data_IF_280534813500
#
_entry.id   IF_280534813500
#
_cell.length_a   1.000
_cell.length_b   1.000
_cell.length_c   1.000
_cell.angle_alpha   90.00
_cell.angle_beta   90.00
_cell.angle_gamma   90.00
#
_symmetry.space_group_name_H-M   'P 1'
#
loop_
_entity.id
_entity.type
_entity.pdbx_description
1 polymer ?
#
# COMPACT_ATOMS: atom_id res chain seq x y z
N UNK A 1 -19.75 44.06 -65.79
CA UNK A 1 -20.20 43.24 -65.13
C UNK A 1 -19.36 42.83 -64.47
N UNK A 2 -18.82 43.36 -62.97
CA UNK A 2 -17.34 43.19 -62.36
C UNK A 2 -17.89 42.19 -61.28
N UNK A 3 -17.40 41.21 -60.89
CA UNK A 3 -17.77 39.84 -60.00
C UNK A 3 -16.47 40.59 -58.54
N UNK A 4 -16.73 41.17 -57.53
CA UNK A 4 -15.97 41.44 -55.88
C UNK A 4 -16.04 40.22 -55.52
N UNK A 5 -14.59 39.49 -55.71
CA UNK A 5 -14.26 38.36 -54.52
C UNK A 5 -14.29 39.49 -53.26
N UNK A 6 -14.77 38.59 -52.13
CA UNK A 6 -14.52 39.00 -50.80
C UNK A 6 -13.61 37.93 -50.51
N UNK A 7 -12.52 38.12 -49.95
CA UNK A 7 -11.30 37.22 -49.43
C UNK A 7 -11.86 37.60 -47.79
N UNK A 8 -12.46 36.93 -47.20
CA UNK A 8 -12.34 36.49 -45.20
C UNK A 8 -11.37 35.86 -44.79
N UNK A 9 -10.62 36.58 -44.20
CA UNK A 9 -9.44 36.07 -43.72
C UNK A 9 -9.82 35.41 -42.11
N UNK A 10 -9.76 34.72 -42.16
CA UNK A 10 -9.86 34.14 -40.96
C UNK A 10 -8.80 33.89 -40.05
N UNK A 11 -8.48 34.80 -39.15
CA UNK A 11 -7.24 35.01 -37.83
C UNK A 11 -7.54 34.31 -36.97
N UNK A 12 -6.56 32.59 -37.23
CA UNK A 12 -7.02 31.69 -35.78
C UNK A 12 -5.83 32.39 -34.85
N UNK A 13 -5.77 33.18 -34.33
CA UNK A 13 -5.13 33.59 -33.49
C UNK A 13 -5.23 32.57 -32.15
N UNK A 14 -4.35 31.45 -32.17
CA UNK A 14 -4.37 30.45 -30.72
C UNK A 14 -3.39 31.60 -29.94
N UNK A 15 -3.81 31.70 -28.68
CA UNK A 15 -2.79 31.74 -27.61
C UNK A 15 -2.47 30.99 -26.96
N UNK A 16 -1.02 30.91 -27.57
CA UNK A 16 -0.40 30.21 -26.52
C UNK A 16 -0.15 30.53 -25.43
N UNK A 17 -0.76 29.37 -24.36
CA UNK A 17 -0.74 29.86 -23.01
C UNK A 17 0.32 28.88 -22.55
N UNK A 18 1.53 30.08 -22.14
CA UNK A 18 2.89 29.03 -21.49
C UNK A 18 2.21 28.38 -20.18
N UNK A 19 2.79 26.71 -20.45
CA UNK A 19 2.28 26.47 -19.55
C UNK A 19 2.93 26.77 -17.86
N UNK A 20 2.52 25.90 -17.08
CA UNK A 20 3.64 26.55 -15.79
C UNK A 20 4.83 26.65 -15.88
N UNK A 21 5.53 27.54 -15.44
CA UNK A 21 7.32 27.21 -15.47
C UNK A 21 7.08 25.89 -14.56
N UNK A 22 7.96 25.47 -14.55
CA UNK A 22 9.17 24.29 -14.22
C UNK A 22 9.44 24.85 -12.82
N UNK A 23 9.25 24.51 -11.73
CA UNK A 23 10.05 25.05 -10.35
C UNK A 23 11.74 24.98 -10.91
N UNK A 24 12.43 25.97 -9.93
CA UNK A 24 13.46 25.83 -10.35
C UNK A 24 13.89 25.17 -8.86
N UNK A 25 15.29 24.18 -9.83
CA UNK A 25 15.88 23.14 -8.47
C UNK A 25 15.70 23.17 -6.95
N UNK A 26 16.29 24.93 -6.84
CA UNK A 26 15.95 26.09 -5.73
C UNK A 26 14.90 25.54 -4.67
N UNK A 27 13.79 25.88 -5.74
CA UNK A 27 12.47 25.72 -4.96
C UNK A 27 12.11 24.32 -4.72
N UNK A 28 12.40 23.62 -5.16
CA UNK A 28 12.14 22.22 -4.68
C UNK A 28 12.83 21.33 -3.33
N UNK A 29 13.93 22.27 -3.26
CA UNK A 29 15.01 21.92 -2.03
C UNK A 29 14.33 22.61 -1.38
N UNK A 30 13.83 23.96 -1.07
CA UNK A 30 13.28 25.16 0.20
C UNK A 30 12.47 24.21 0.54
N UNK A 31 11.55 23.86 -0.83
CA UNK A 31 10.02 23.02 0.24
C UNK A 31 10.61 21.63 0.62
N UNK A 32 11.13 20.78 0.40
CA UNK A 32 11.46 19.73 1.23
C UNK A 32 12.09 20.04 2.15
N UNK A 33 12.84 21.33 2.57
CA UNK A 33 13.95 21.54 4.09
C UNK A 33 12.69 21.58 4.87
N UNK A 34 11.45 22.38 4.53
CA UNK A 34 10.40 23.04 4.92
C UNK A 34 9.93 22.05 5.37
N UNK A 35 9.15 21.03 4.63
CA UNK A 35 8.05 19.84 5.33
C UNK A 35 8.80 18.27 5.43
N UNK A 36 9.89 17.91 5.08
CA UNK A 36 10.51 16.98 4.87
C UNK A 36 10.26 16.56 6.73
N UNK A 37 10.53 17.22 6.81
CA UNK A 37 10.51 16.80 8.88
C UNK A 37 9.27 15.98 9.11
N UNK A 38 8.10 16.26 8.30
CA UNK A 38 6.98 16.09 8.53
C UNK A 38 6.24 14.37 7.70
N UNK A 39 7.46 13.98 6.81
CA UNK A 39 6.76 13.13 6.33
C UNK A 39 7.40 12.06 6.46
N UNK A 40 7.31 10.52 6.40
CA UNK A 40 7.65 9.24 6.88
C UNK A 40 7.91 8.30 6.31
N UNK A 41 8.40 7.04 6.53
CA UNK A 41 8.64 5.47 5.91
C UNK A 41 7.93 5.12 6.93
N UNK A 42 6.90 4.43 6.37
CA UNK A 42 6.01 3.79 6.86
C UNK A 42 6.34 2.12 6.62
N UNK A 43 6.37 1.20 7.42
CA UNK A 43 7.08 -0.07 7.65
C UNK A 43 6.02 -0.86 8.24
N UNK A 44 5.06 -1.78 7.83
CA UNK A 44 4.28 -2.74 8.51
C UNK A 44 4.50 -4.23 8.48
N UNK A 45 4.17 -4.59 10.07
CA UNK A 45 4.86 -6.15 10.51
C UNK A 45 4.00 -7.25 10.73
N UNK A 46 3.89 -8.24 10.49
CA UNK A 46 3.27 -8.95 11.11
C UNK A 46 3.47 -9.40 12.60
N UNK A 47 2.75 -10.64 12.87
CA UNK A 47 3.47 -11.09 14.54
C UNK A 47 4.43 -11.31 14.35
N UNK A 48 4.94 -11.87 13.20
CA UNK A 48 6.28 -12.78 13.63
C UNK A 48 7.06 -12.31 13.04
N UNK A 49 7.09 -11.14 12.82
CA UNK A 49 7.91 -10.04 12.32
C UNK A 49 8.72 -9.69 10.99
N UNK A 50 7.54 -10.43 10.17
CA UNK A 50 7.90 -9.94 8.50
C UNK A 50 7.22 -8.78 8.15
N UNK A 51 7.74 -8.26 7.77
CA UNK A 51 7.15 -6.95 6.67
C UNK A 51 6.36 -7.41 5.58
N UNK A 52 5.36 -6.88 5.66
CA UNK A 52 4.03 -7.13 4.81
C UNK A 52 2.99 -5.81 4.41
N UNK A 53 3.70 -4.69 4.46
CA UNK A 53 3.71 -3.48 3.95
C UNK A 53 4.30 -2.68 4.25
N UNK A 54 4.68 -1.51 2.88
CA UNK A 54 5.58 -0.48 3.25
C UNK A 54 5.43 0.98 2.13
N UNK A 55 5.38 1.66 2.53
CA UNK A 55 5.04 2.76 1.59
C UNK A 55 5.61 4.51 3.16
N UNK A 56 4.55 5.86 2.05
CA UNK A 56 5.03 6.83 3.48
C UNK A 56 3.82 7.20 3.89
N UNK A 57 3.90 8.16 4.57
CA UNK A 57 3.00 9.04 5.38
C UNK A 57 3.73 9.94 6.22
N UNK A 58 2.77 11.03 6.51
CA UNK A 58 3.23 12.30 7.10
C UNK A 58 2.37 12.73 8.12
N UNK A 59 2.73 13.78 8.87
CA UNK A 59 1.84 14.56 10.05
C UNK A 59 1.07 14.95 9.97
N UNK A 60 -0.16 14.93 10.58
CA UNK A 60 -1.33 16.06 10.21
C UNK A 60 -1.51 16.64 11.55
N UNK A 61 -0.84 16.93 12.78
CA UNK A 61 -1.35 17.16 14.29
C UNK A 61 -0.24 17.08 14.63
N UNK A 62 -0.09 17.85 15.82
CA UNK A 62 0.87 17.94 16.61
C UNK A 62 0.64 17.19 17.79
N UNK A 63 -0.31 16.17 17.80
CA UNK A 63 0.08 15.36 18.79
C UNK A 63 0.00 14.05 18.38
N UNK A 64 1.12 13.47 17.43
CA UNK A 64 1.23 12.60 16.85
C UNK A 64 0.38 11.99 15.66
N UNK A 65 -0.36 12.35 15.35
CA UNK A 65 -1.46 11.82 14.35
C UNK A 65 -0.65 11.61 12.93
N UNK A 66 -0.34 10.87 12.12
CA UNK A 66 -0.14 10.66 11.11
C UNK A 66 -0.91 9.52 9.96
N UNK A 67 -0.59 10.30 9.11
CA UNK A 67 -1.79 9.79 7.84
C UNK A 67 -0.95 8.72 6.91
N UNK A 68 -1.58 7.55 6.23
CA UNK A 68 -0.91 7.02 5.39
C UNK A 68 -2.07 6.29 4.64
N UNK A 69 -1.87 5.21 3.88
CA UNK A 69 -2.86 4.51 3.07
C UNK A 69 -3.25 3.21 4.01
N UNK A 70 -4.27 2.39 3.86
CA UNK A 70 -5.35 1.40 4.86
C UNK A 70 -4.10 0.38 4.35
N UNK A 71 -4.23 0.04 2.83
CA UNK A 71 -3.38 -1.23 3.24
C UNK A 71 -2.03 -1.65 2.81
N UNK A 72 -1.52 -0.85 3.45
CA UNK A 72 -0.04 -0.77 3.96
C UNK A 72 0.28 -1.49 5.54
N UNK A 73 -0.97 -0.35 6.02
CA UNK A 73 -1.09 -0.90 7.44
C UNK A 73 -2.04 -1.86 7.88
N UNK A 74 -3.24 -2.06 7.26
CA UNK A 74 -3.85 -3.07 7.76
C UNK A 74 -3.69 -4.69 7.85
N UNK A 75 -2.66 -5.10 7.12
CA UNK A 75 -1.64 -6.75 7.85
C UNK A 75 -1.11 -6.27 8.80
N UNK A 76 -1.10 -5.63 9.36
CA UNK A 76 0.03 -5.09 10.39
C UNK A 76 -0.58 -5.57 11.64
N UNK A 77 0.54 -6.19 12.20
CA UNK A 77 0.74 -6.30 14.02
C UNK A 77 1.67 -5.35 14.74
N UNK A 78 2.66 -4.63 13.85
CA UNK A 78 3.39 -3.30 14.22
C UNK A 78 3.53 -2.86 12.86
N UNK A 79 3.67 -0.89 13.14
CA UNK A 79 3.46 -0.40 12.65
C UNK A 79 5.32 0.29 12.82
N UNK A 80 5.96 0.62 12.01
CA UNK A 80 7.10 1.12 12.34
C UNK A 80 7.13 2.74 11.77
N UNK A 81 7.14 3.74 11.73
CA UNK A 81 7.50 5.38 11.30
C UNK A 81 8.59 5.16 10.87
N UNK A 82 9.24 6.01 10.34
CA UNK A 82 10.80 6.05 10.45
C UNK A 82 11.00 7.89 9.53
N UNK A 83 11.34 8.78 10.77
CA UNK A 83 11.29 10.05 10.30
C UNK A 83 12.72 10.00 9.05
N UNK A 84 13.12 11.57 8.55
CA UNK A 84 14.10 11.80 7.73
C UNK A 84 15.37 11.83 8.61
N UNK A 85 15.51 12.08 9.47
CA UNK A 85 16.52 12.35 10.50
C UNK A 85 16.95 10.84 11.18
N UNK A 86 16.05 9.53 10.77
CA UNK A 86 16.47 8.45 10.83
C UNK A 86 15.79 7.79 11.96
N UNK A 87 15.33 8.64 12.77
CA UNK A 87 14.69 7.98 14.65
C UNK A 87 13.20 6.76 13.88
N UNK A 88 13.01 5.87 15.00
CA UNK A 88 12.32 5.20 14.56
C UNK A 88 11.05 5.68 15.47
N UNK A 89 9.40 5.71 15.65
CA UNK A 89 8.83 5.78 16.43
C UNK A 89 7.96 4.07 15.91
N UNK A 90 7.38 3.41 17.00
CA UNK A 90 6.09 2.59 16.60
C UNK A 90 4.74 3.25 16.75
N UNK A 91 3.94 3.28 15.86
CA UNK A 91 2.81 3.82 15.72
C UNK A 91 2.07 2.49 16.57
N UNK A 92 1.52 2.82 17.86
CA UNK A 92 0.86 2.13 18.90
C UNK A 92 -0.86 1.67 18.47
N UNK A 93 -1.20 2.75 17.92
CA UNK A 93 -2.74 3.25 17.81
C UNK A 93 -3.28 3.35 16.48
N UNK A 94 -4.58 2.82 16.01
CA UNK A 94 -5.12 3.40 14.43
C UNK A 94 -6.37 3.89 15.40
N UNK A 95 -6.12 5.64 14.87
CA UNK A 95 -7.09 6.29 15.42
C UNK A 95 -8.38 6.43 14.59
N UNK A 96 -8.03 6.21 13.27
CA UNK A 96 -9.48 6.43 12.30
C UNK A 96 -8.83 5.36 10.95
N UNK A 97 -10.28 4.60 10.58
CA UNK A 97 -9.98 4.33 9.05
C UNK A 97 -10.83 4.55 8.22
N UNK A 98 -10.88 5.08 6.99
CA UNK A 98 -11.67 5.27 5.84
C UNK A 98 -11.26 4.29 4.87
N UNK A 99 -12.38 3.27 4.89
CA UNK A 99 -11.71 1.81 3.89
C UNK A 99 -12.37 2.11 2.43
N UNK A 100 -13.36 3.06 2.08
CA UNK A 100 -13.60 3.56 0.68
C UNK A 100 -12.56 4.33 -0.06
N UNK A 101 -11.75 5.30 0.95
CA UNK A 101 -10.67 5.59 0.70
C UNK A 101 -9.69 5.42 0.71
N UNK A 102 -9.59 4.19 1.11
CA UNK A 102 -7.96 3.61 1.41
C UNK A 102 -7.15 4.21 2.24
N UNK A 103 -7.66 5.08 3.28
CA UNK A 103 -6.65 5.91 3.94
C UNK A 103 -6.89 5.50 6.14
N UNK A 104 -5.42 5.47 6.04
CA UNK A 104 -5.24 5.31 8.23
C UNK A 104 -5.00 6.29 8.63
N UNK A 105 -5.47 6.65 9.89
CA UNK A 105 -4.30 7.89 10.84
C UNK A 105 -4.12 7.21 11.85
N UNK A 106 -2.67 7.16 11.92
CA UNK A 106 -2.16 6.60 12.97
C UNK A 106 -1.84 7.31 14.10
N UNK A 107 -1.80 6.52 15.52
CA UNK A 107 -1.04 7.62 16.43
C UNK A 107 0.56 7.14 16.68
N UNK A 108 1.14 8.24 16.70
CA UNK A 108 2.59 8.17 16.81
C UNK A 108 3.02 8.45 18.36
N UNK A 109 2.86 8.04 19.64
CA UNK A 109 3.40 8.52 20.56
C UNK A 109 4.75 9.18 20.69
N UNK A 110 4.94 10.14 20.97
CA UNK A 110 6.52 10.73 21.71
C UNK A 110 7.01 11.30 19.88
N UNK A 111 6.02 11.45 19.19
CA UNK A 111 6.70 11.67 17.66
C UNK A 111 6.80 13.57 17.61
N UNK A 112 7.72 14.36 17.72
CA UNK A 112 7.84 15.47 18.18
C UNK A 112 8.13 16.25 16.35
N UNK A 113 7.19 16.09 15.18
CA UNK A 113 7.16 16.76 14.27
C UNK A 113 6.20 17.50 14.11
N UNK A 114 6.43 18.81 13.16
CA UNK A 114 5.66 19.75 12.58
C UNK A 114 4.37 19.09 11.76
N UNK A 115 3.17 19.34 12.30
CA UNK A 115 2.12 19.06 11.06
C UNK A 115 1.73 19.41 9.69
N UNK A 116 1.96 19.15 8.54
CA UNK A 116 1.71 19.96 7.22
C UNK A 116 -0.19 20.49 7.33
N UNK A 117 0.17 21.70 6.78
CA UNK A 117 -1.41 22.02 7.12
C UNK A 117 -1.92 21.62 5.68
N UNK A 118 -3.48 21.48 5.72
CA UNK A 118 -4.40 20.96 4.37
C UNK A 118 -4.75 22.01 4.21
N UNK A 119 -4.22 22.21 2.52
CA UNK A 119 -5.20 23.01 2.05
C UNK A 119 -6.74 22.88 1.42
N UNK A 120 -7.21 24.38 1.04
CA UNK A 120 -8.43 24.48 1.36
C UNK A 120 -9.25 23.53 0.49
N UNK A 121 -10.58 23.19 0.70
CA UNK A 121 -11.55 22.80 -0.41
C UNK A 121 -11.19 23.36 -1.92
N UNK A 122 -11.14 22.84 -3.38
CA UNK A 122 -11.40 23.45 -4.51
C UNK A 122 -9.96 24.21 -4.54
N UNK A 123 -8.69 23.82 -3.91
CA UNK A 123 -7.28 24.22 -4.02
C UNK A 123 -6.81 23.46 -5.51
N UNK A 124 -7.21 22.39 -5.35
CA UNK A 124 -6.63 21.44 -6.14
C UNK A 124 -7.69 21.25 -7.73
N UNK A 125 -7.05 22.17 -8.61
CA UNK A 125 -7.69 22.32 -9.92
C UNK A 125 -6.79 21.81 -11.16
N UNK A 126 -7.42 21.13 -12.27
CA UNK A 126 -6.66 21.04 -13.34
C UNK A 126 -5.36 22.34 -13.68
N UNK A 127 -4.22 21.80 -14.19
CA UNK A 127 -3.05 22.55 -14.47
C UNK A 127 -2.35 23.26 -12.93
N UNK A 128 -2.82 22.64 -12.02
CA UNK A 128 -2.57 23.17 -10.84
C UNK A 128 -0.77 22.84 -9.88
N UNK A 129 0.06 23.43 -10.09
CA UNK A 129 1.60 22.60 -9.70
C UNK A 129 1.47 21.94 -8.35
N UNK A 130 2.16 20.35 -8.33
CA UNK A 130 1.86 19.52 -7.37
C UNK A 130 3.27 19.45 -6.93
N UNK A 131 3.73 18.82 -5.86
CA UNK A 131 4.97 18.28 -5.37
C UNK A 131 4.38 16.91 -4.33
N UNK A 132 5.12 16.00 -5.23
CA UNK A 132 5.10 14.60 -4.10
C UNK A 132 6.52 14.50 -3.10
N UNK A 133 6.30 14.39 -1.80
CA UNK A 133 7.76 14.01 -0.95
C UNK A 133 6.95 12.70 -0.61
N UNK A 134 8.10 11.71 -1.01
CA UNK A 134 7.79 10.43 -0.58
C UNK A 134 9.57 10.08 -0.16
N UNK A 135 9.41 8.64 1.08
CA UNK A 135 10.26 8.50 2.24
C UNK A 135 10.69 6.86 1.71
N UNK A 136 10.81 6.57 0.24
CA UNK A 136 10.64 4.96 -0.31
C UNK A 136 11.89 4.07 0.39
N UNK A 137 11.46 3.18 0.82
CA UNK A 137 12.32 2.04 1.94
C UNK A 137 12.99 2.39 2.57
N UNK A 138 12.75 3.61 3.40
CA UNK A 138 13.09 4.39 4.63
C UNK A 138 14.81 4.77 4.16
N UNK A 139 14.61 5.21 2.81
CA UNK A 139 16.58 5.81 2.66
C UNK A 139 16.24 7.48 2.51
N UNK A 140 16.76 8.30 1.96
CA UNK A 140 16.53 9.84 1.72
C UNK A 140 15.02 9.78 0.93
N UNK A 141 14.57 10.91 1.60
CA UNK A 141 13.26 11.39 1.03
C UNK A 141 13.98 11.91 -0.54
N UNK A 142 12.42 11.47 -1.28
CA UNK A 142 12.45 11.92 -2.97
C UNK A 142 11.39 12.81 -2.66
N UNK A 143 11.46 14.19 -3.74
CA UNK A 143 10.82 15.21 -4.03
C UNK A 143 10.61 15.25 -5.49
N UNK A 144 9.20 14.87 -6.32
CA UNK A 144 9.13 15.05 -7.90
C UNK A 144 8.22 15.82 -7.62
N UNK A 145 7.98 16.92 -8.86
CA UNK A 145 6.71 17.80 -9.48
C UNK A 145 6.10 17.15 -10.26
N UNK A 146 4.96 17.90 -10.55
CA UNK A 146 4.19 17.73 -11.51
C UNK A 146 2.94 18.35 -11.73
N UNK A 147 2.07 17.98 -12.36
CA UNK A 147 0.54 19.04 -12.16
C UNK A 147 -0.30 17.83 -11.74
N UNK A 148 -1.70 18.52 -11.46
CA UNK A 148 -2.80 18.25 -11.83
C UNK A 148 -3.61 18.05 -13.26
N UNK A 149 -3.56 17.17 -13.24
CA UNK A 149 -3.89 16.67 -14.64
C UNK A 149 -5.71 17.05 -15.40
N UNK A 150 -6.04 15.89 -14.23
CA UNK A 150 -7.82 15.37 -13.89
C UNK A 150 -8.20 15.57 -12.97
N UNK A 151 -9.61 15.61 -12.77
CA UNK A 151 -10.40 15.39 -11.32
C UNK A 151 -11.50 14.25 -12.18
N UNK A 152 -11.20 13.29 -11.57
CA UNK A 152 -11.87 12.00 -11.66
C UNK A 152 -13.04 11.75 -10.72
N UNK A 153 -14.31 12.41 -10.79
CA UNK A 153 -15.53 11.66 -10.26
C UNK A 153 -15.34 10.66 -9.56
N UNK A 154 -15.25 10.26 -8.16
CA UNK A 154 -15.68 9.10 -7.23
C UNK A 154 -16.85 8.93 -6.40
N UNK A 155 -17.56 8.13 -7.05
CA UNK A 155 -19.08 7.92 -6.49
C UNK A 155 -20.12 8.67 -5.75
N UNK A 156 -19.90 10.22 -6.84
CA UNK A 156 -20.82 11.21 -5.88
C UNK A 156 -20.33 11.98 -4.36
N UNK A 157 -18.95 11.44 -4.73
CA UNK A 157 -18.08 12.35 -3.17
C UNK A 157 -16.98 13.18 -4.38
N UNK A 158 -15.83 13.72 -3.02
CA UNK A 158 -14.88 14.95 -4.18
C UNK A 158 -14.19 13.83 -5.01
N UNK A 159 -13.72 14.69 -6.48
CA UNK A 159 -13.05 13.79 -7.47
C UNK A 159 -11.42 13.58 -6.62
N UNK A 160 -11.31 12.21 -7.26
CA UNK A 160 -9.62 12.09 -6.94
C UNK A 160 -8.76 12.93 -7.87
N UNK A 161 -7.37 13.37 -8.10
CA UNK A 161 -6.44 13.82 -8.34
C UNK A 161 -5.97 13.08 -8.98
N UNK A 162 -6.16 13.30 -10.48
CA UNK A 162 -4.93 12.63 -11.86
C UNK A 162 -3.73 13.25 -11.63
N UNK A 163 -2.31 13.20 -11.05
CA UNK A 163 -1.39 13.95 -11.24
C UNK A 163 0.22 13.18 -11.90
N UNK A 164 0.85 14.15 -12.81
CA UNK A 164 1.71 13.83 -13.45
C UNK A 164 2.90 12.89 -12.99
N UNK A 165 3.24 13.11 -11.48
CA UNK A 165 4.23 12.98 -11.25
C UNK A 165 5.08 11.29 -10.91
N UNK A 166 5.83 11.43 -11.36
CA UNK A 166 6.18 10.13 -11.96
C UNK A 166 6.49 9.18 -10.32
N UNK A 167 6.11 7.90 -9.31
CA UNK A 167 5.88 7.50 -8.26
C UNK A 167 6.88 6.42 -8.18
N UNK A 168 7.03 6.02 -7.14
CA UNK A 168 7.83 4.85 -6.78
C UNK A 168 7.36 3.84 -6.30
N UNK A 169 7.33 2.43 -5.55
CA UNK A 169 6.81 1.64 -4.96
C UNK A 169 7.50 1.99 -3.62
N UNK A 170 6.61 2.59 -2.71
CA UNK A 170 6.53 3.52 -1.58
C UNK A 170 6.39 4.79 -1.64
N UNK A 171 5.61 5.02 -2.64
CA UNK A 171 5.49 6.51 -2.62
C UNK A 171 3.68 6.60 -1.74
N UNK A 172 2.95 5.37 -1.80
CA UNK A 172 1.42 5.18 -1.79
C UNK A 172 1.67 6.00 0.03
N UNK A 173 0.30 7.02 0.26
CA UNK A 173 0.46 7.29 1.43
C UNK A 173 0.99 8.56 1.48
N UNK A 174 2.07 8.95 0.45
CA UNK A 174 2.88 10.29 0.68
C UNK A 174 2.07 11.66 0.73
N UNK A 175 2.30 12.42 0.98
CA UNK A 175 1.61 13.65 0.66
C UNK A 175 1.74 14.40 -0.66
N UNK A 176 0.86 15.02 -1.35
CA UNK A 176 0.72 15.56 -2.78
C UNK A 176 0.42 17.08 -2.17
N UNK A 177 1.63 18.22 -2.33
CA UNK A 177 1.78 19.52 -1.74
C UNK A 177 1.77 20.78 -2.97
N UNK A 178 0.88 21.28 -2.75
CA UNK A 178 0.89 22.80 -2.92
C UNK A 178 2.68 23.41 -2.81
N UNK A 179 2.65 24.56 -4.12
CA UNK A 179 4.28 25.24 -3.83
C UNK A 179 4.22 25.56 -2.28
N UNK A 180 3.67 26.02 -1.37
CA UNK A 180 3.45 26.47 -0.06
C UNK A 180 3.50 25.46 0.77
N UNK A 181 3.55 24.09 0.45
CA UNK A 181 3.71 22.49 1.60
C UNK A 181 2.49 22.50 1.71
N UNK A 182 1.78 22.49 1.54
CA UNK A 182 0.38 22.53 2.15
C UNK A 182 -0.57 21.33 1.46
N UNK A 183 -1.30 20.45 2.16
CA UNK A 183 -1.30 18.96 1.57
C UNK A 183 -2.68 19.25 0.57
N UNK A 184 -2.73 19.14 -0.59
CA UNK A 184 -3.80 18.88 -1.24
C UNK A 184 -4.08 17.45 -1.66
N UNK A 185 -3.35 16.41 -1.50
CA UNK A 185 -4.20 14.70 -1.22
C UNK A 185 -3.06 14.41 -0.93
N UNK A 186 -3.25 12.84 -0.70
CA UNK A 186 -2.51 11.50 -0.51
C UNK A 186 -2.30 10.86 -1.67
N UNK A 187 -1.10 10.13 -1.70
CA UNK A 187 -0.60 9.82 -3.04
C UNK A 187 -1.13 8.17 -2.73
N UNK A 188 -2.09 7.79 -3.75
CA UNK A 188 -2.41 6.27 -3.94
C UNK A 188 -2.36 5.87 -5.78
N UNK A 189 -1.47 5.27 -5.67
CA UNK A 189 -0.80 4.40 -6.96
C UNK A 189 -1.73 3.69 -7.64
N UNK A 190 -1.71 3.68 -8.84
CA UNK A 190 -2.93 2.61 -9.72
C UNK A 190 -2.31 2.20 -10.84
N UNK A 191 -2.30 0.93 -11.35
CA UNK A 191 -1.97 0.71 -12.82
C UNK A 191 -2.63 0.73 -13.28
N UNK A 192 -3.21 0.87 -14.55
CA UNK A 192 -4.23 0.41 -16.23
C UNK A 192 -3.66 0.31 -16.97
N UNK A 193 -4.15 -0.60 -16.95
CA UNK A 193 -3.71 -1.29 -18.37
C UNK A 193 -2.44 -1.53 -19.03
N UNK A 194 -1.01 -1.77 -17.85
CA UNK A 194 0.13 -1.79 -18.08
C UNK A 194 1.06 -0.13 -17.93
N UNK A 195 0.07 0.70 -17.93
CA UNK A 195 0.59 2.32 -17.98
C UNK A 195 0.69 3.00 -16.65
N UNK A 196 1.38 3.30 -15.58
CA UNK A 196 1.26 3.89 -14.46
C UNK A 196 0.43 5.21 -14.36
N UNK A 197 -0.69 5.03 -13.87
CA UNK A 197 -1.36 6.44 -14.04
C UNK A 197 -1.39 6.84 -12.46
N UNK A 198 -0.68 7.90 -11.66
CA UNK A 198 -1.01 8.77 -10.32
C UNK A 198 -2.19 9.16 -10.07
N UNK A 199 -2.60 8.83 -9.32
CA UNK A 199 -3.72 9.50 -8.68
C UNK A 199 -3.55 9.70 -7.18
N UNK A 200 -4.21 10.87 -6.74
CA UNK A 200 -4.37 11.36 -5.28
C UNK A 200 -5.63 11.16 -4.90
N UNK A 201 -5.74 10.74 -3.25
CA UNK A 201 -6.83 11.23 -2.85
C UNK A 201 -6.78 12.60 -2.00
N UNK A 202 -8.20 13.10 -2.52
CA UNK A 202 -8.26 15.00 -1.94
C UNK A 202 -8.10 14.87 -0.84
N UNK A 203 -7.44 16.30 -0.06
CA UNK A 203 -7.55 16.62 0.94
C UNK A 203 -8.19 16.98 2.13
N UNK A 204 -9.74 17.23 1.36
CA UNK A 204 -10.71 17.30 2.28
C UNK A 204 -10.92 15.75 3.14
N UNK A 205 -10.97 14.95 2.05
CA UNK A 205 -11.32 13.59 2.73
C UNK A 205 -10.28 13.12 4.15
N UNK A 206 -8.68 13.61 3.68
CA UNK A 206 -7.89 13.92 5.56
C UNK A 206 -8.25 14.05 6.49
N UNK A 207 -8.66 15.52 5.86
CA UNK A 207 -9.51 16.49 7.03
C UNK A 207 -10.75 15.59 7.65
N UNK A 208 -12.04 15.14 7.39
CA UNK A 208 -12.68 14.60 7.57
C UNK A 208 -12.07 13.24 8.89
N UNK A 209 -11.25 12.26 7.60
CA UNK A 209 -10.16 11.21 8.35
C UNK A 209 -10.25 11.69 10.24
N UNK A 210 -9.41 12.98 10.32
CA UNK A 210 -8.62 13.56 10.98
C UNK A 210 -10.06 13.66 12.14
N UNK A 211 -10.67 14.34 11.67
CA UNK A 211 -11.74 14.80 12.08
C UNK A 211 -12.99 13.45 12.93
N UNK A 212 -12.79 12.62 12.47
CA UNK A 212 -13.01 11.16 13.13
C UNK A 212 -12.03 10.31 13.91
N UNK A 213 -11.30 11.26 14.45
CA UNK A 213 -10.06 10.35 15.39
C UNK A 213 -9.83 9.62 16.13
N UNK A 214 -11.50 9.71 16.99
CA UNK A 214 -12.01 9.10 18.22
C UNK A 214 -12.35 7.76 18.34
N UNK A 215 -12.03 6.98 17.07
CA UNK A 215 -12.46 5.74 17.09
C UNK A 215 -11.22 5.00 17.41
N UNK A 216 -10.35 5.29 18.58
CA UNK A 216 -9.19 4.26 18.69
C UNK A 216 -8.92 3.25 18.55
N UNK A 217 -8.44 2.27 18.07
CA UNK A 217 -8.27 0.95 17.73
C UNK A 217 -6.40 0.53 17.69
N UNK A 218 -6.11 -0.49 18.67
CA UNK A 218 -4.74 -1.01 18.70
C UNK A 218 -4.94 -1.76 17.13
N UNK A 219 -2.94 -1.23 16.40
CA UNK A 219 -3.17 -1.55 15.27
C UNK A 219 -2.94 -3.24 15.47
N UNK A 220 -2.59 -3.47 16.22
CA UNK A 220 -2.76 -5.26 15.86
C UNK A 220 -3.86 -5.91 15.77
N UNK A 221 -5.40 -4.78 16.02
CA UNK A 221 -6.67 -5.15 16.11
C UNK A 221 -7.34 -4.81 14.40
N UNK A 222 -6.70 -4.20 13.72
CA UNK A 222 -6.76 -4.18 12.66
C UNK A 222 -6.82 -5.08 11.43
N UNK A 223 -5.54 -6.01 11.60
CA UNK A 223 -5.44 -7.27 11.15
C UNK A 223 -6.19 -8.70 11.64
N UNK A 224 -6.86 -8.27 12.50
CA UNK A 224 -8.10 -9.22 13.52
C UNK A 224 -9.52 -8.79 12.89
N UNK A 225 -9.42 -7.22 12.03
CA UNK A 225 -10.70 -6.84 11.93
C UNK A 225 -11.07 -6.54 10.49
N UNK A 226 -10.23 -7.26 9.44
CA UNK A 226 -10.67 -7.11 7.95
C UNK A 226 -11.67 -8.24 7.84
N UNK A 227 -13.02 -7.57 7.85
CA UNK A 227 -14.22 -8.86 7.09
C UNK A 227 -13.96 -10.18 6.86
N UNK A 228 -12.94 -9.60 5.94
CA UNK A 228 -12.70 -10.85 4.84
C UNK A 228 -11.73 -11.26 5.35
N UNK A 229 -10.90 -11.03 5.70
CA UNK A 229 -9.47 -11.31 6.39
C UNK A 229 -10.00 -12.71 8.04
N UNK A 230 -10.96 -11.88 8.67
CA UNK A 230 -11.58 -12.56 9.57
C UNK A 230 -12.60 -13.45 9.23
N UNK A 231 -13.20 -13.44 8.37
CA UNK A 231 -14.20 -14.66 7.94
C UNK A 231 -13.31 -15.48 6.92
N UNK A 232 -12.29 -15.22 6.61
CA UNK A 232 -11.43 -16.75 5.97
C UNK A 232 -10.47 -17.38 6.94
N UNK A 233 -10.05 -16.35 8.09
CA UNK A 233 -9.05 -17.04 9.29
C UNK A 233 -10.12 -17.48 10.18
N UNK A 234 -11.04 -17.10 10.78
CA UNK A 234 -11.87 -17.84 11.41
C UNK A 234 -12.77 -18.91 10.88
N UNK A 235 -12.95 -19.45 9.66
CA UNK A 235 -13.62 -20.51 8.63
C UNK A 235 -12.09 -21.56 8.55
N UNK A 236 -10.85 -20.51 8.61
CA UNK A 236 -9.43 -21.51 8.30
C UNK A 236 -8.92 -21.52 9.25
N UNK A 237 -9.10 -21.39 10.60
CA UNK A 237 -8.17 -21.75 12.07
C UNK A 237 -7.95 -22.86 12.38
N UNK A 238 -6.59 -22.76 12.32
CA UNK A 238 -5.86 -24.32 12.37
C UNK A 238 -6.07 -25.53 11.78
N UNK A 239 -6.54 -26.00 10.48
CA UNK A 239 -6.80 -27.18 10.25
C UNK A 239 -5.45 -28.20 10.23
N UNK A 240 -4.31 -28.10 10.28
CA UNK A 240 -3.48 -28.77 11.03
C UNK A 240 -3.78 -30.00 11.46
N UNK A 241 -3.89 -29.82 12.94
CA UNK A 241 -4.74 -30.58 13.60
C UNK A 241 -5.68 -32.30 12.47
N UNK A 242 -6.43 -31.27 12.20
CA UNK A 242 -7.64 -32.22 11.46
C UNK A 242 -6.29 -32.92 10.03
N UNK A 243 -5.83 -32.12 9.38
CA UNK A 243 -4.99 -32.61 8.37
C UNK A 243 -4.50 -34.01 8.70
N UNK A 244 -3.32 -33.51 10.21
CA UNK A 244 -2.08 -34.55 10.56
C UNK A 244 -3.21 -35.81 10.98
N UNK A 245 -4.80 -35.70 11.34
CA UNK A 245 -5.44 -37.13 11.64
C UNK A 245 -6.21 -37.29 10.45
N UNK A 246 -6.74 -36.90 9.26
CA UNK A 246 -7.69 -36.81 8.14
C UNK A 246 -6.45 -37.39 6.98
N UNK A 247 -5.15 -37.46 6.91
CA UNK A 247 -4.34 -37.55 5.43
C UNK A 247 -2.98 -38.39 6.14
N UNK A 248 -2.93 -39.44 4.73
CA UNK A 248 -1.57 -40.04 4.85
C UNK A 248 -0.44 -39.17 4.78
N UNK A 249 0.73 -39.79 6.06
CA UNK A 249 1.89 -39.02 6.22
C UNK A 249 2.73 -38.38 4.76
N UNK A 250 2.79 -39.21 3.31
CA UNK A 250 3.43 -38.74 2.21
C UNK A 250 2.27 -37.49 1.46
N UNK A 251 1.13 -37.54 2.26
CA UNK A 251 0.24 -36.07 2.08
C UNK A 251 0.53 -34.97 2.83
N UNK A 252 1.13 -35.21 3.71
CA UNK A 252 1.50 -34.00 4.95
C UNK A 252 2.56 -33.78 4.54
N UNK A 253 3.45 -34.32 4.13
CA UNK A 253 4.60 -34.14 3.80
C UNK A 253 4.99 -33.44 1.86
N UNK A 254 4.00 -33.82 1.33
CA UNK A 254 4.08 -32.95 0.09
C UNK A 254 3.04 -31.92 0.62
N UNK A 255 2.05 -31.15 1.01
CA UNK A 255 1.65 -29.61 1.61
C UNK A 255 2.74 -29.18 2.13
N UNK A 256 3.09 -29.71 2.87
CA UNK A 256 4.50 -28.74 3.99
C UNK A 256 5.66 -28.69 2.50
N UNK A 257 6.25 -29.40 1.94
CA UNK A 257 7.15 -29.14 0.48
C UNK A 257 6.34 -28.32 -0.17
N UNK A 258 5.16 -28.19 -0.83
CA UNK A 258 4.94 -27.39 -1.76
C UNK A 258 4.76 -25.96 -1.40
N UNK A 259 3.82 -26.11 -0.36
CA UNK A 259 3.65 -24.66 0.73
C UNK A 259 4.82 -23.39 0.92
N UNK A 260 5.69 -24.71 1.76
CA UNK A 260 7.12 -23.97 2.15
C UNK A 260 7.75 -23.73 1.06
N UNK A 261 7.65 -23.78 -0.27
CA UNK A 261 8.15 -23.47 -1.70
C UNK A 261 7.51 -22.36 -1.91
N UNK A 262 6.30 -22.66 -2.04
CA UNK A 262 5.58 -21.56 -2.94
C UNK A 262 5.80 -19.78 -1.73
N UNK A 263 5.41 -20.18 -0.16
CA UNK A 263 5.59 -18.95 0.68
C UNK A 263 6.69 -18.49 0.78
N UNK A 264 7.84 -19.39 0.42
CA UNK A 264 9.32 -18.95 -0.21
C UNK A 264 9.46 -17.84 -1.33
N UNK A 265 8.69 -18.51 -2.20
CA UNK A 265 9.36 -17.39 -3.46
C UNK A 265 8.40 -16.41 -3.66
N UNK A 266 6.78 -16.79 -2.88
CA UNK A 266 5.72 -15.16 -3.07
C UNK A 266 5.85 -14.48 -2.13
N UNK A 267 6.88 -14.80 -1.12
CA UNK A 267 7.17 -13.28 -0.53
C UNK A 267 7.79 -12.68 -0.87
N UNK A 268 8.86 -13.01 -1.67
CA UNK A 268 10.31 -12.01 -2.77
C UNK A 268 8.80 -11.38 -3.55
N UNK A 269 8.32 -12.07 -4.58
CA UNK A 269 7.61 -11.39 -4.99
C UNK A 269 7.07 -10.81 -4.73
N UNK A 270 5.75 -10.67 -3.59
CA UNK A 270 4.78 -9.85 -3.13
C UNK A 270 5.78 -8.48 -2.86
N UNK A 271 6.65 -8.57 -1.96
CA UNK A 271 7.60 -7.67 -1.22
C UNK A 271 8.51 -6.70 -2.77
N UNK A 272 8.20 -7.23 -3.98
CA UNK A 272 8.96 -6.09 -5.30
C UNK A 272 7.48 -5.88 -5.46
N UNK A 273 6.42 -5.65 -4.91
CA UNK A 273 5.29 -5.14 -5.34
C UNK A 273 4.46 -5.41 -6.15
N UNK A 274 4.94 -6.80 -6.78
CA UNK A 274 4.16 -7.93 -7.54
C UNK A 274 3.37 -8.62 -6.89
N UNK A 275 1.68 -8.11 -6.68
CA UNK A 275 0.87 -8.68 -6.23
C UNK A 275 0.39 -9.86 -6.92
N UNK A 276 0.68 -9.76 -8.00
CA UNK A 276 -0.45 -10.21 -9.15
C UNK A 276 0.37 -11.43 -8.98
N UNK A 277 1.47 -11.28 -9.70
CA UNK A 277 2.55 -12.20 -9.37
C UNK A 277 2.63 -13.55 -8.74
N UNK A 278 2.38 -12.85 -7.18
CA UNK A 278 2.26 -13.81 -5.75
C UNK A 278 1.13 -14.71 -6.27
N UNK A 279 -0.02 -13.70 -6.10
CA UNK A 279 -1.37 -14.11 -6.24
C UNK A 279 -1.46 -15.50 -7.35
N UNK A 280 -0.60 -15.24 -8.73
CA UNK A 280 -0.76 -16.66 -9.47
C UNK A 280 0.26 -17.65 -9.44
N UNK A 281 1.56 -17.17 -8.48
CA UNK A 281 2.06 -18.40 -8.00
C UNK A 281 1.45 -19.44 -6.77
N UNK A 282 0.69 -18.52 -5.97
CA UNK A 282 -0.06 -19.30 -4.90
C UNK A 282 -0.76 -19.82 -5.76
N UNK A 283 -2.27 -19.27 -6.40
CA UNK A 283 -2.96 -20.41 -6.77
C UNK A 283 -2.98 -20.84 -7.86
N UNK A 284 -1.70 -21.55 -7.87
CA UNK A 284 -0.68 -22.34 -8.87
C UNK A 284 -0.60 -23.71 -8.37
N UNK A 285 -0.12 -23.30 -6.83
CA UNK A 285 0.67 -23.95 -5.98
C UNK A 285 -0.74 -24.51 -5.17
N UNK A 286 -1.56 -23.52 -5.38
CA UNK A 286 -2.80 -24.50 -4.51
C UNK A 286 -3.52 -25.87 -5.90
N UNK A 287 -3.14 -25.73 -7.14
CA UNK A 287 -4.33 -26.31 -8.19
C UNK A 287 -3.12 -27.48 -8.38
N UNK A 288 -1.38 -27.57 -8.01
CA UNK A 288 -1.04 -28.40 -7.66
C UNK A 288 -0.81 -29.50 -6.49
N UNK A 289 -1.43 -28.95 -5.63
CA UNK A 289 -1.42 -29.45 -4.34
C UNK A 289 -3.05 -30.44 -5.02
N UNK A 290 -4.03 -29.62 -4.82
CA UNK A 290 -5.35 -30.19 -5.25
C UNK A 290 -5.04 -31.39 -6.37
N UNK A 291 -4.13 -31.32 -7.58
CA UNK A 291 -4.00 -32.26 -8.57
C UNK A 291 -3.32 -33.88 -7.80
N UNK A 292 -1.89 -33.48 -6.50
CA UNK A 292 -0.92 -34.44 -6.25
C UNK A 292 -1.46 -34.78 -5.38
N UNK A 293 -2.54 -34.26 -4.31
CA UNK A 293 -3.31 -35.12 -3.52
C UNK A 293 -4.28 -35.77 -3.63
N UNK A 294 -5.28 -36.01 -5.02
CA UNK A 294 -6.07 -36.63 -5.02
C UNK A 294 -7.21 -36.96 -3.91
N UNK A 295 -7.22 -37.84 -3.69
CA UNK A 295 -8.55 -38.86 -2.67
C UNK A 295 -7.30 -38.67 -1.36
N UNK A 296 -5.40 -38.32 -0.91
CA UNK A 296 -5.16 -39.00 -0.43
C UNK A 296 -5.46 -38.12 1.21
N UNK A 297 -6.09 -37.05 0.70
CA UNK A 297 -5.95 -35.52 1.74
C UNK A 297 -7.53 -34.92 1.86
N UNK A 298 -8.63 -35.11 1.61
CA UNK A 298 -9.79 -34.54 1.59
C UNK A 298 -10.27 -33.31 2.13
N UNK A 299 -9.62 -33.39 3.88
CA UNK A 299 -9.21 -31.54 4.46
C UNK A 299 -9.25 -30.46 3.93
N UNK A 300 -7.50 -30.74 3.14
CA UNK A 300 -7.00 -30.34 3.10
C UNK A 300 -7.50 -29.90 0.88
N UNK A 301 -7.84 -30.71 0.65
CA UNK A 301 -8.24 -30.43 -0.96
C UNK A 301 -9.18 -29.80 -0.90
N UNK A 302 -10.58 -29.44 0.37
CA UNK A 302 -11.71 -29.41 0.48
C UNK A 302 -11.23 -27.69 0.66
N UNK A 303 -10.18 -27.84 1.89
CA UNK A 303 -9.63 -25.54 1.89
C UNK A 303 -8.95 -25.34 0.80
N UNK A 304 -8.45 -25.91 0.09
CA UNK A 304 -8.00 -25.12 -0.93
C UNK A 304 -9.31 -25.10 -2.13
N UNK A 305 -9.69 -25.52 -2.55
CA UNK A 305 -10.75 -25.27 -3.16
C UNK A 305 -11.18 -24.34 -2.87
N UNK A 306 -11.75 -24.31 -1.42
CA UNK A 306 -12.66 -23.05 -1.14
C UNK A 306 -11.38 -21.58 -1.20
N UNK A 307 -10.06 -21.88 -0.57
CA UNK A 307 -9.52 -20.61 -1.10
C UNK A 307 -9.38 -20.26 -2.15
N UNK A 308 -9.07 -20.99 -3.41
CA UNK A 308 -9.04 -20.54 -4.86
C UNK A 308 -10.56 -20.06 -5.19
N UNK A 309 -11.56 -20.77 -4.79
CA UNK A 309 -12.88 -19.40 -5.12
C UNK A 309 -12.99 -18.87 -4.34
N UNK A 310 -12.97 -18.19 -3.27
CA UNK A 310 -12.78 -16.94 -2.29
C UNK A 310 -11.63 -16.26 -3.06
N UNK A 311 -10.79 -16.31 -2.96
CA UNK A 311 -9.70 -15.53 -3.91
C UNK A 311 -10.39 -15.31 -5.22
N UNK A 312 -10.78 -16.12 -6.25
CA UNK A 312 -10.91 -15.70 -7.57
C UNK A 312 -12.30 -14.96 -7.40
N UNK A 313 -13.06 -14.87 -6.53
CA UNK A 313 -14.67 -13.96 -6.34
C UNK A 313 -14.25 -12.63 -5.73
N UNK A 314 -13.32 -12.55 -5.38
CA UNK A 314 -12.82 -11.33 -4.19
C UNK A 314 -12.76 -10.00 -5.12
N UNK A 315 -13.48 -8.71 -4.88
CA UNK A 315 -13.97 -7.76 -5.36
C UNK A 315 -13.59 -6.83 -4.66
N UNK A 316 -12.62 -5.76 -4.54
CA UNK A 316 -12.58 -5.00 -3.32
C UNK A 316 -12.74 -3.67 -4.17
N UNK A 317 -13.84 -3.19 -3.10
CA UNK A 317 -14.19 -1.63 -3.39
C UNK A 317 -13.49 -0.49 -3.81
N UNK A 318 -12.16 -0.53 -3.85
CA UNK A 318 -11.32 0.39 -3.74
C UNK A 318 -10.13 0.69 -5.03
N UNK A 319 -10.46 -0.21 -5.69
CA UNK A 319 -9.24 -0.15 -7.13
C UNK A 319 -8.66 -1.75 -7.60
N UNK A 320 -8.31 -1.51 -8.88
CA UNK A 320 -7.16 -3.01 -9.31
C UNK A 320 -6.29 -3.27 -8.25
N UNK A 321 -5.26 -2.40 -7.89
CA UNK A 321 -4.49 -3.19 -7.11
C UNK A 321 -4.18 -3.82 -6.01
N UNK A 322 -5.44 -3.70 -5.21
CA UNK A 322 -5.80 -4.37 -3.87
C UNK A 322 -6.36 -5.51 -4.07
N UNK A 323 -7.07 -6.14 -5.06
CA UNK A 323 -7.49 -7.56 -5.80
C UNK A 323 -6.40 -8.14 -5.75
N UNK A 324 -5.38 -8.20 -6.24
CA UNK A 324 -4.36 -9.19 -6.36
C UNK A 324 -3.42 -9.51 -5.13
N UNK A 325 -3.52 -8.41 -4.10
CA UNK A 325 -2.89 -8.14 -3.09
C UNK A 325 -3.80 -9.10 -1.80
N UNK A 326 -5.12 -8.77 -1.90
CA UNK A 326 -6.33 -9.44 -1.40
C UNK A 326 -6.36 -10.66 -1.25
N UNK A 327 -6.57 -11.45 -2.75
CA UNK A 327 -6.24 -12.73 -3.36
C UNK A 327 -5.05 -12.97 -2.90
N UNK A 328 -3.94 -12.85 -3.19
CA UNK A 328 -2.39 -13.78 -2.34
C UNK A 328 -2.48 -13.41 -0.70
N UNK A 329 -3.38 -12.61 -0.38
CA UNK A 329 -3.28 -13.08 1.41
C UNK A 329 -4.47 -14.20 1.18
N UNK A 330 -5.29 -14.19 0.57
CA UNK A 330 -6.94 -15.35 1.19
C UNK A 330 -6.01 -16.66 1.04
N UNK A 331 -5.12 -16.91 -0.38
CA UNK A 331 -4.60 -18.14 -0.85
C UNK A 331 -3.45 -18.38 0.89
N UNK A 332 -2.87 -17.52 1.02
CA UNK A 332 -1.66 -17.46 2.22
C UNK A 332 -1.65 -18.04 3.24
N UNK A 333 -3.35 -17.31 3.85
CA UNK A 333 -4.44 -17.69 5.13
C UNK A 333 -4.41 -19.08 4.95
N UNK A 334 -4.92 -19.38 3.77
CA UNK A 334 -5.30 -21.09 3.38
C UNK A 334 -3.98 -22.04 3.63
N UNK A 335 -2.45 -21.34 3.16
CA UNK A 335 -1.64 -22.19 2.74
C UNK A 335 -0.79 -22.16 4.36
N UNK A 336 -0.38 -20.63 5.41
CA UNK A 336 -0.81 -20.56 7.06
C UNK A 336 -1.30 -21.85 7.54
N UNK A 337 -2.47 -21.67 7.62
CA UNK A 337 -3.73 -22.97 7.98
C UNK A 337 -3.45 -24.64 8.12
N UNK A 338 -3.07 -24.49 6.42
CA UNK A 338 -2.61 -26.09 7.12
C UNK A 338 -1.17 -26.80 6.86
N UNK A 339 -0.17 -25.41 7.10
CA UNK A 339 1.34 -25.89 7.94
C UNK A 339 1.36 -25.63 9.46
N UNK A 340 -0.23 -25.19 9.91
CA UNK A 340 -0.37 -24.95 11.22
C UNK A 340 1.21 -23.76 11.93
N UNK A 341 1.85 -24.49 13.29
CA UNK A 341 2.93 -23.39 13.76
C UNK A 341 3.93 -24.28 13.22
N UNK A 342 4.28 -25.05 12.23
CA UNK A 342 5.69 -25.60 11.73
C UNK A 342 5.19 -24.25 10.35
N UNK A 343 5.27 -23.22 10.85
CA UNK A 343 5.89 -21.78 10.09
C UNK A 343 7.22 -22.29 8.70
N UNK A 344 7.50 -21.36 7.42
CA UNK A 344 8.38 -22.33 7.04
C UNK A 344 10.32 -22.33 7.87
N UNK A 345 10.74 -23.28 7.31
CA UNK A 345 11.70 -23.58 7.98
C UNK A 345 12.82 -22.13 8.43
N UNK A 346 13.32 -22.64 9.72
CA UNK A 346 14.07 -21.24 10.05
C UNK A 346 15.14 -20.59 9.84
N UNK A 347 15.52 -21.36 8.23
CA UNK A 347 16.45 -20.60 6.79
C UNK A 347 16.00 -19.37 6.77
N UNK A 348 14.82 -18.86 7.00
CA UNK A 348 14.37 -17.59 6.10
C UNK A 348 14.06 -16.23 8.27
N UNK A 349 14.32 -17.04 8.94
CA UNK A 349 15.02 -16.41 10.13
C UNK A 349 16.79 -15.98 9.75
N UNK A 350 16.92 -14.86 8.98
CA UNK A 350 18.14 -13.92 9.17
C UNK A 350 19.06 -13.80 10.78
N UNK A 351 19.12 -14.54 11.39
CA UNK A 351 19.95 -14.01 12.23
C UNK A 351 21.26 -13.23 11.81
N UNK A 352 21.05 -12.03 12.75
CA UNK A 352 22.30 -11.21 13.03
C UNK A 352 23.47 -11.72 12.67
N UNK A 353 23.92 -11.84 11.90
CA UNK A 353 25.47 -12.30 11.60
C UNK A 353 26.53 -11.81 12.89
N UNK A 354 26.71 -12.74 13.68
CA UNK A 354 28.09 -12.54 14.63
C UNK A 354 29.14 -12.53 14.05
N UNK A 355 29.26 -10.65 13.63
CA UNK A 355 30.54 -10.46 12.67
C UNK A 355 32.21 -10.87 13.69
N UNK A 356 32.53 -12.26 13.83
CA UNK A 356 33.78 -12.27 14.58
C UNK A 356 34.64 -11.90 13.19
N UNK A 357 35.56 -10.48 13.97
CA UNK A 357 36.18 -10.36 12.55
C UNK A 357 37.95 -11.43 12.89
N UNK A 358 38.19 -11.61 11.51
CA UNK A 358 39.61 -12.55 11.48
C UNK A 358 40.58 -12.06 12.57
N UNK A 359 40.91 -12.65 13.47
CA UNK A 359 42.13 -11.94 14.34
C UNK A 359 43.19 -11.68 13.87
N UNK A 360 44.11 -10.63 14.18
CA UNK A 360 45.34 -10.94 13.38
C UNK A 360 46.69 -11.53 14.02
N UNK A 361 47.13 -11.94 13.12
CA UNK A 361 48.75 -12.50 13.23
C UNK A 361 49.35 -12.15 12.37
#
# INVERSE_FOLDING_TARGET
MGAKSFAIACACLTAWRPGPAAADDDDLGELLDRVGGSVVSVKAYNPNGNAVGQGSGFVVSGDGLVVTTLHIVEPAAVVELKTADGDIVNASVIAAVDREWDLALLRADGFDARPLDLAREGSAQADTAVFVIESPFGFNQVASEGVVVALHPHAGREDLLQITNEITPGSSGGPVLDAKGRVLGVVQSVVRGGEAVTFAIPGPVVARLRESADGAQAVRELSEFSPEARSVRDALANMRPEIEQACVPEAIDLIDGVISDAISSGVDIYNSGDHLGCYRLYEGSGYKLLFLLDDRCAAASTLLKRAIREAGTTVTPGGYDSVPAAQAWIMRIAFDSLLGDRGPPSVLRGQPGNGQAPGSE
#
